data_IF_856313362550
#
_entry.id   IF_856313362550
#
_cell.length_a   1.000
_cell.length_b   1.000
_cell.length_c   1.000
_cell.angle_alpha   90.00
_cell.angle_beta   90.00
_cell.angle_gamma   90.00
#
_symmetry.space_group_name_H-M   'P 1'
#
loop_
_entity.id
_entity.type
_entity.pdbx_description
1 polymer ?
#
# COMPACT_ATOMS: atom_id res chain seq x y z
N UNK A 1 -25.65 27.01 -9.67
CA UNK A 1 -24.80 27.09 -10.62
C UNK A 1 -23.43 27.16 -10.15
N UNK A 2 -23.27 28.18 -9.06
CA UNK A 2 -21.86 28.42 -8.42
C UNK A 2 -21.47 26.93 -7.90
N UNK A 3 -22.33 26.25 -6.87
CA UNK A 3 -22.14 25.32 -5.96
C UNK A 3 -21.44 24.29 -6.57
N UNK A 4 -22.41 23.94 -8.04
CA UNK A 4 -21.86 22.77 -8.52
C UNK A 4 -20.71 23.09 -9.41
N UNK A 5 -20.78 24.16 -10.12
CA UNK A 5 -18.66 24.20 -10.11
C UNK A 5 -17.97 23.96 -9.34
N UNK A 6 -18.05 24.72 -8.07
CA UNK A 6 -17.30 24.47 -6.63
C UNK A 6 -17.01 23.63 -6.63
N UNK A 7 -18.08 22.61 -6.64
CA UNK A 7 -17.69 21.00 -6.48
C UNK A 7 -17.40 20.24 -7.40
N UNK A 8 -17.35 20.56 -8.09
CA UNK A 8 -16.58 20.23 -9.33
C UNK A 8 -15.12 20.36 -9.52
N UNK A 9 -14.53 21.78 -9.40
CA UNK A 9 -13.44 22.19 -8.77
C UNK A 9 -12.90 20.97 -7.93
N UNK A 10 -13.51 21.25 -6.62
CA UNK A 10 -13.02 20.55 -5.65
C UNK A 10 -12.38 18.73 -5.69
N UNK A 11 -13.44 18.35 -6.51
CA UNK A 11 -12.94 17.07 -6.71
C UNK A 11 -12.07 16.59 -7.54
N UNK A 12 -12.00 17.92 -9.08
CA UNK A 12 -10.41 17.59 -9.66
C UNK A 12 -9.49 18.26 -9.29
N UNK A 13 -9.84 18.75 -8.13
CA UNK A 13 -7.92 19.32 -7.18
C UNK A 13 -7.77 18.20 -6.34
N UNK A 14 -8.88 16.99 -5.37
CA UNK A 14 -8.44 16.31 -4.87
C UNK A 14 -8.21 14.97 -5.44
N UNK A 15 -8.75 15.04 -6.96
CA UNK A 15 -8.06 14.02 -8.22
C UNK A 15 -6.60 14.47 -8.75
N UNK A 16 -6.41 15.39 -8.77
CA UNK A 16 -4.84 16.33 -9.56
C UNK A 16 -3.86 15.30 -7.87
N UNK A 17 -4.36 15.88 -7.19
CA UNK A 17 -3.62 15.42 -5.58
C UNK A 17 -3.11 13.95 -5.20
N UNK A 18 -3.98 13.40 -5.49
CA UNK A 18 -3.87 11.98 -5.21
C UNK A 18 -3.28 11.11 -6.39
N UNK A 19 -3.56 11.82 -7.51
CA UNK A 19 -2.60 11.49 -8.70
C UNK A 19 -0.76 11.83 -8.72
N UNK A 20 -0.46 12.86 -8.06
CA UNK A 20 0.35 13.61 -7.77
C UNK A 20 1.31 12.56 -6.42
N UNK A 21 -0.12 12.31 -5.11
CA UNK A 21 0.52 11.17 -4.87
C UNK A 21 0.77 9.45 -4.52
N UNK A 22 0.21 9.17 -5.49
CA UNK A 22 0.62 8.15 -6.30
C UNK A 22 1.51 7.75 -6.87
N UNK A 23 2.11 8.69 -8.02
CA UNK A 23 3.38 9.16 -8.34
C UNK A 23 4.33 8.96 -7.69
N UNK A 24 4.82 9.21 -6.37
CA UNK A 24 5.73 9.01 -5.59
C UNK A 24 5.44 7.70 -4.50
N UNK A 25 4.86 6.56 -5.17
CA UNK A 25 4.67 5.76 -4.24
C UNK A 25 5.77 4.54 -5.30
N UNK A 26 6.49 4.33 -4.40
CA UNK A 26 7.51 3.42 -5.48
C UNK A 26 7.27 2.69 -6.52
N UNK A 27 6.61 1.66 -6.22
CA UNK A 27 5.58 1.00 -6.95
C UNK A 27 5.04 1.64 -8.10
N UNK A 28 4.51 2.59 -8.32
CA UNK A 28 3.61 3.20 -9.12
C UNK A 28 4.28 4.29 -10.15
N UNK A 29 5.01 4.52 -9.52
CA UNK A 29 6.43 5.62 -9.81
C UNK A 29 6.64 5.65 -11.46
N UNK A 30 6.46 4.29 -12.19
CA UNK A 30 7.17 4.09 -13.17
C UNK A 30 5.76 4.32 -14.27
N UNK A 31 4.43 4.63 -14.09
CA UNK A 31 3.17 4.80 -14.54
C UNK A 31 3.44 6.29 -15.18
N UNK A 32 2.71 6.73 -16.12
CA UNK A 32 2.15 7.60 -17.21
C UNK A 32 1.24 8.42 -16.21
N UNK A 33 1.07 9.61 -16.66
CA UNK A 33 -0.14 10.28 -15.41
C UNK A 33 -1.69 10.15 -15.76
N UNK A 34 -1.47 9.36 -17.19
CA UNK A 34 -3.02 8.48 -17.77
C UNK A 34 -3.41 7.50 -16.58
N UNK A 35 -2.04 6.69 -16.90
CA UNK A 35 -2.13 5.42 -15.94
C UNK A 35 -2.88 6.17 -14.51
N UNK A 36 -2.05 6.65 -13.86
CA UNK A 36 -2.39 7.01 -12.86
C UNK A 36 -4.08 7.57 -12.60
N UNK A 37 -4.22 8.21 -13.48
CA UNK A 37 -5.67 8.65 -13.45
C UNK A 37 -6.15 7.56 -13.54
N UNK A 38 -6.64 6.62 -14.19
CA UNK A 38 -7.09 5.28 -14.33
C UNK A 38 -7.30 4.38 -13.18
N UNK A 39 -5.62 3.80 -12.67
CA UNK A 39 -5.75 3.42 -11.32
C UNK A 39 -6.41 3.96 -10.50
N UNK A 40 -6.25 5.22 -9.62
CA UNK A 40 -7.05 6.65 -8.88
C UNK A 40 -8.38 5.95 -8.55
N UNK A 41 -9.13 5.40 -10.02
CA UNK A 41 -10.60 5.00 -9.51
C UNK A 41 -10.89 3.75 -8.81
N UNK A 42 -9.55 2.77 -8.77
CA UNK A 42 -9.77 1.54 -7.94
C UNK A 42 -9.42 2.09 -6.78
N UNK A 43 -8.76 2.73 -6.30
CA UNK A 43 -8.87 3.19 -4.82
C UNK A 43 -9.75 3.43 -4.20
N UNK A 44 -10.26 3.37 -2.74
CA UNK A 44 -10.80 4.05 -1.88
C UNK A 44 -9.76 4.51 -0.37
N UNK A 45 -10.88 5.33 -0.41
CA UNK A 45 -10.37 6.03 1.36
C UNK A 45 -11.00 5.60 2.89
N UNK A 46 -9.54 4.82 3.61
CA UNK A 46 -10.14 4.38 4.96
C UNK A 46 -9.35 5.31 5.63
N UNK A 47 -10.15 5.93 6.69
CA UNK A 47 -9.61 6.59 7.68
C UNK A 47 -9.74 5.87 9.03
N UNK A 48 -8.54 5.93 9.76
CA UNK A 48 -8.42 4.92 11.15
C UNK A 48 -7.78 5.56 12.21
N UNK A 49 -8.35 5.48 13.45
CA UNK A 49 -7.98 6.34 15.08
C UNK A 49 -6.93 6.03 15.29
N UNK A 50 -6.37 7.02 16.22
CA UNK A 50 -5.08 6.66 17.20
C UNK A 50 -5.32 5.12 17.42
N UNK A 51 -4.65 3.82 17.36
CA UNK A 51 -4.86 2.78 18.50
C UNK A 51 -6.19 1.90 17.75
N UNK A 52 -6.26 2.32 16.27
CA UNK A 52 -7.42 1.25 15.86
C UNK A 52 -6.22 -0.04 14.92
N UNK A 53 -7.00 -1.37 14.74
CA UNK A 53 -6.41 -2.43 14.46
C UNK A 53 -6.97 -1.95 12.42
N UNK A 54 -5.95 -1.96 12.04
CA UNK A 54 -6.33 -2.20 10.22
C UNK A 54 -6.95 -3.44 9.80
N UNK A 55 -6.15 -4.29 10.23
CA UNK A 55 -5.99 -5.74 10.70
C UNK A 55 -5.64 -6.95 11.38
N UNK A 56 -5.66 -7.81 11.29
CA UNK A 56 -4.72 -8.58 12.71
C UNK A 56 -3.53 -9.83 11.09
N UNK A 57 -3.03 -10.34 11.99
CA UNK A 57 -2.56 -11.54 11.67
C UNK A 57 -3.47 -12.67 11.63
N UNK A 58 -3.20 -13.89 10.42
CA UNK A 58 -4.14 -14.38 10.04
C UNK A 58 -5.76 -14.53 9.31
N UNK A 59 -6.16 -12.96 9.11
CA UNK A 59 -7.19 -12.48 8.62
C UNK A 59 -7.02 -12.79 6.89
N UNK A 60 -8.20 -13.30 6.56
CA UNK A 60 -8.20 -13.51 5.39
C UNK A 60 -7.99 -12.89 4.29
N UNK A 61 -9.03 -11.53 4.44
CA UNK A 61 -9.48 -10.58 3.34
C UNK A 61 -7.77 -9.90 2.82
N UNK A 62 -8.20 -10.28 1.40
CA UNK A 62 -6.62 -9.09 0.89
C UNK A 62 -7.04 -8.05 0.40
N UNK A 63 -6.13 -7.36 1.03
CA UNK A 63 -6.40 -5.74 0.35
C UNK A 63 -5.19 -5.00 0.98
N UNK A 64 -5.14 -4.61 -0.46
CA UNK A 64 -3.66 -3.95 -0.57
C UNK A 64 -4.01 -2.44 0.05
N UNK A 65 -2.59 -1.55 0.25
CA UNK A 65 -2.82 -0.18 1.45
C UNK A 65 -1.74 0.22 1.19
N UNK A 66 -2.14 1.85 0.99
CA UNK A 66 -1.02 2.84 1.08
C UNK A 66 -1.23 3.70 1.99
N UNK A 67 -0.06 3.80 2.74
CA UNK A 67 -0.61 5.28 4.39
C UNK A 67 -0.32 6.61 3.36
N UNK A 68 -1.46 6.86 3.16
CA UNK A 68 -1.47 8.96 2.77
C UNK A 68 -1.03 9.39 3.75
N UNK A 69 -1.19 9.39 5.10
CA UNK A 69 -1.10 10.14 6.19
C UNK A 69 -1.14 9.45 7.30
N UNK A 70 0.11 9.67 8.00
CA UNK A 70 -0.37 8.88 9.66
C UNK A 70 0.93 8.07 9.74
N UNK A 71 0.88 7.15 10.73
CA UNK A 71 2.06 5.89 11.30
C UNK A 71 1.67 5.17 11.62
N UNK A 72 1.99 4.19 11.07
CA UNK A 72 1.62 2.51 11.08
C UNK A 72 2.57 1.47 11.99
N UNK A 73 2.19 0.62 12.87
CA UNK A 73 2.98 -0.20 13.43
C UNK A 73 2.69 -1.65 13.25
N UNK A 74 3.70 -2.77 12.66
CA UNK A 74 3.55 -3.70 11.93
C UNK A 74 3.56 -4.61 13.56
N UNK A 75 3.23 -5.80 14.02
CA UNK A 75 3.41 -6.31 15.01
C UNK A 75 2.97 -7.69 14.96
N UNK A 76 3.50 -8.54 15.56
CA UNK A 76 3.40 -10.21 15.85
C UNK A 76 2.78 -10.21 17.47
N UNK A 77 2.00 -10.68 17.62
CA UNK A 77 1.51 -11.68 19.22
C UNK A 77 2.13 -12.48 19.43
N UNK A 78 2.96 -12.63 20.00
CA UNK A 78 3.44 -14.15 20.84
C UNK A 78 3.38 -14.42 22.21
N UNK A 79 2.40 -15.35 22.04
CA UNK A 79 2.20 -15.18 23.86
C UNK A 79 1.68 -14.02 24.21
N UNK A 80 2.01 -13.66 25.15
CA UNK A 80 1.72 -12.36 25.55
C UNK A 80 2.47 -11.33 25.86
N UNK A 81 3.41 -11.51 24.23
CA UNK A 81 4.26 -9.80 24.19
C UNK A 81 3.45 -9.86 22.82
N UNK A 82 3.84 -8.77 22.45
CA UNK A 82 3.79 -7.35 21.36
C UNK A 82 5.41 -7.60 21.32
N UNK A 83 5.70 -8.24 19.59
CA UNK A 83 6.59 -7.86 19.03
C UNK A 83 6.63 -6.43 17.74
N UNK A 84 6.83 -5.61 17.96
CA UNK A 84 7.22 -4.84 16.74
C UNK A 84 7.99 -5.16 15.63
N UNK A 85 7.61 -5.39 14.52
CA UNK A 85 8.21 -5.94 13.55
C UNK A 85 8.87 -4.72 12.41
N UNK A 86 8.29 -3.73 12.20
CA UNK A 86 8.48 -2.71 11.38
C UNK A 86 7.17 -1.20 12.08
N UNK A 87 7.54 -0.29 10.92
CA UNK A 87 6.83 0.97 11.10
C UNK A 87 6.67 1.65 9.63
N UNK A 88 5.28 2.01 9.20
CA UNK A 88 4.93 2.25 8.04
C UNK A 88 4.94 3.73 8.12
N UNK A 89 5.30 4.72 7.18
CA UNK A 89 5.02 5.71 6.97
C UNK A 89 4.62 6.48 5.76
N UNK A 90 3.86 8.15 5.55
CA UNK A 90 3.53 8.03 4.20
C UNK A 90 4.17 7.37 3.32
N UNK A 91 3.20 6.89 2.00
CA UNK A 91 3.76 6.51 0.44
C UNK A 91 4.50 5.20 0.63
N UNK A 92 4.63 4.50 1.82
CA UNK A 92 4.62 2.93 1.87
C UNK A 92 3.47 2.46 1.99
N UNK A 93 3.26 0.86 1.21
CA UNK A 93 2.29 0.31 0.89
C UNK A 93 2.80 -1.19 2.24
N UNK A 94 1.65 -1.70 2.20
CA UNK A 94 1.65 -2.74 3.07
C UNK A 94 0.32 -3.42 2.08
N UNK A 95 0.25 -5.06 2.95
CA UNK A 95 -0.49 -5.94 2.64
C UNK A 95 -0.19 -6.93 1.16
N UNK A 96 0.67 -6.45 0.60
CA UNK A 96 0.93 -7.11 -0.84
C UNK A 96 0.88 -8.57 -0.66
N UNK A 97 1.60 -9.15 0.13
CA UNK A 97 1.63 -10.80 0.54
C UNK A 97 0.35 -11.16 -0.02
N UNK A 98 -0.88 -10.52 0.39
CA UNK A 98 -2.04 -11.02 0.10
C UNK A 98 -2.58 -10.62 -1.23
N UNK A 99 -2.30 -10.03 -1.92
CA UNK A 99 -2.19 -10.09 -3.21
C UNK A 99 -1.76 -11.09 -4.29
N UNK A 100 -0.61 -11.31 -4.00
CA UNK A 100 0.18 -12.55 -4.82
C UNK A 100 0.19 -14.00 -4.07
N UNK A 101 0.12 -14.22 -2.69
CA UNK A 101 0.73 -15.20 -1.70
C UNK A 101 -1.07 -15.33 -1.87
N UNK A 102 -1.79 -16.53 -1.85
CA UNK A 102 -3.62 -16.78 -1.37
C UNK A 102 -3.31 -17.20 -0.04
N UNK A 103 -2.30 -16.18 0.73
CA UNK A 103 -2.33 -16.28 1.71
C UNK A 103 -2.72 -15.06 3.19
N UNK A 104 -3.05 -16.07 4.54
CA UNK A 104 -3.24 -14.94 5.39
C UNK A 104 -2.65 -14.07 5.99
N UNK A 105 -2.71 -12.89 6.58
CA UNK A 105 -1.89 -11.45 7.44
C UNK A 105 -0.81 -12.41 8.06
N UNK A 106 0.12 -12.16 7.07
CA UNK A 106 1.60 -12.31 7.87
C UNK A 106 1.65 -12.18 9.40
N UNK A 107 0.80 -10.70 9.48
CA UNK A 107 1.42 -9.49 10.83
C UNK A 107 0.33 -8.72 11.01
N UNK A 108 -0.05 -8.36 12.14
CA UNK A 108 -1.13 -7.56 12.66
C UNK A 108 -0.14 -6.05 11.98
N UNK A 109 -1.42 -5.06 12.26
CA UNK A 109 -1.11 -3.53 11.46
C UNK A 109 -2.27 -2.69 12.64
N UNK A 110 -1.52 -1.71 13.32
CA UNK A 110 -2.25 -0.43 14.25
C UNK A 110 -1.95 0.53 13.60
N UNK A 111 -2.74 1.62 13.66
CA UNK A 111 -2.70 3.22 13.80
C UNK A 111 -1.95 3.71 14.60
N UNK A 112 -0.85 4.43 15.09
CA UNK A 112 -0.06 5.01 16.05
C UNK A 112 -0.59 6.40 15.79
N UNK A 113 -1.33 6.72 14.78
CA UNK A 113 -2.36 8.40 14.84
C UNK A 113 -2.98 8.14 14.05
N UNK A 114 -3.78 9.10 14.02
CA UNK A 114 -5.17 9.43 13.19
C UNK A 114 -4.36 9.10 11.87
N UNK A 115 -5.15 7.96 10.82
CA UNK A 115 -4.05 7.71 9.73
C UNK A 115 -5.20 7.65 8.45
N UNK A 116 -4.61 8.20 7.54
CA UNK A 116 -5.33 7.73 6.16
C UNK A 116 -4.78 6.88 5.49
N UNK A 117 -5.48 5.84 4.78
CA UNK A 117 -4.98 4.58 3.70
C UNK A 117 -5.69 4.93 2.87
N UNK A 118 -5.24 4.57 1.37
CA UNK A 118 -5.12 4.52 0.43
C UNK A 118 -5.63 2.41 0.12
N UNK A 119 -7.16 1.66 0.07
CA UNK A 119 -7.16 0.41 -0.30
C UNK A 119 -7.87 0.20 -1.45
N UNK A 120 -6.90 -1.09 -1.91
CA UNK A 120 -7.24 -1.60 -3.33
C UNK A 120 -7.83 -2.90 -3.14
N UNK A 121 -8.48 -3.88 -3.47
CA UNK A 121 -9.02 -5.30 -3.95
C UNK A 121 -7.99 -5.94 -4.58
N UNK A 122 -7.74 -7.11 -4.34
CA UNK A 122 -7.08 -7.93 -5.12
C UNK A 122 -7.53 -7.97 -6.42
N UNK A 123 -9.10 -8.35 -6.39
CA UNK A 123 -9.86 -7.83 -7.39
C UNK A 123 -9.63 -6.90 -8.66
N UNK A 124 -10.12 -6.13 -7.90
CA UNK A 124 -9.97 -4.48 -8.30
C UNK A 124 -8.21 -4.27 -9.25
N UNK A 125 -7.32 -4.57 -8.72
CA UNK A 125 -6.02 -4.46 -8.90
C UNK A 125 -5.77 -5.30 -10.34
N UNK A 126 -6.99 -6.39 -10.11
CA UNK A 126 -6.85 -7.39 -11.15
C UNK A 126 -6.84 -6.84 -12.03
N UNK A 127 -8.51 -6.72 -12.37
CA UNK A 127 -9.00 -5.85 -12.83
C UNK A 127 -8.66 -4.81 -14.02
N UNK A 128 -7.76 -3.97 -13.20
CA UNK A 128 -6.43 -2.72 -13.39
C UNK A 128 -5.87 -2.98 -14.66
N UNK A 129 -5.21 -4.35 -13.79
CA UNK A 129 -4.19 -4.88 -15.17
C UNK A 129 -4.30 -5.41 -16.04
N UNK A 130 -5.70 -6.31 -16.21
CA UNK A 130 -6.53 -6.26 -17.13
C UNK A 130 -6.70 -5.90 -18.62
N UNK A 131 -7.61 -4.37 -17.59
CA UNK A 131 -8.02 -3.50 -18.65
C UNK A 131 -6.69 -2.61 -19.36
N UNK A 132 -5.64 -2.22 -18.62
CA UNK A 132 -4.75 -1.47 -18.28
C UNK A 132 -3.24 -2.55 -18.88
N UNK A 133 -2.62 -3.62 -19.37
CA UNK A 133 -1.57 -4.83 -19.50
C UNK A 133 -0.44 -3.54 -19.61
N UNK A 134 -0.13 -2.44 -20.28
CA UNK A 134 1.13 -2.08 -20.07
C UNK A 134 1.59 -1.85 -18.88
N UNK A 135 0.38 -0.93 -18.17
CA UNK A 135 0.40 -0.28 -16.96
C UNK A 135 0.61 -1.44 -15.96
N UNK A 136 -0.32 -2.30 -16.03
CA UNK A 136 -0.25 -3.43 -15.33
C UNK A 136 1.56 -4.17 -15.34
N UNK A 137 1.85 -4.53 -16.68
CA UNK A 137 3.25 -4.85 -16.47
C UNK A 137 4.24 -3.76 -15.68
N UNK A 138 4.10 -2.88 -16.02
CA UNK A 138 5.28 -2.06 -14.93
C UNK A 138 5.04 -2.03 -13.73
N UNK A 139 3.80 -2.34 -13.12
CA UNK A 139 3.31 -2.39 -11.65
C UNK A 139 4.54 -3.64 -11.51
N UNK A 140 3.77 -5.11 -11.81
CA UNK A 140 4.20 -6.34 -11.68
C UNK A 140 5.70 -6.30 -11.88
N UNK A 141 6.71 -5.61 -13.03
CA UNK A 141 8.27 -5.38 -12.97
C UNK A 141 8.26 -4.76 -11.92
N UNK A 142 7.86 -3.51 -11.58
CA UNK A 142 8.42 -2.91 -10.15
C UNK A 142 8.28 -3.94 -8.90
N UNK A 143 7.20 -4.90 -8.86
CA UNK A 143 7.20 -5.42 -7.58
C UNK A 143 8.32 -6.24 -7.87
N UNK A 144 8.91 -6.82 -8.51
CA UNK A 144 9.71 -7.90 -8.81
C UNK A 144 11.03 -6.89 -9.00
N UNK A 145 11.64 -5.96 -9.27
CA UNK A 145 12.20 -5.58 -8.57
C UNK A 145 12.63 -5.34 -6.67
N UNK A 146 11.83 -4.61 -6.20
CA UNK A 146 11.67 -4.65 -5.14
C UNK A 146 11.87 -6.01 -4.61
N UNK A 147 11.18 -6.83 -4.84
CA UNK A 147 11.46 -8.52 -3.98
C UNK A 147 13.06 -8.57 -4.62
N UNK A 148 13.37 -8.84 -5.28
CA UNK A 148 14.96 -8.77 -5.55
C UNK A 148 15.59 -8.03 -4.88
N UNK A 149 15.47 -7.00 -4.82
CA UNK A 149 15.97 -6.27 -4.06
C UNK A 149 15.97 -6.71 -2.32
N UNK A 150 14.95 -7.01 -1.92
CA UNK A 150 14.72 -7.05 -0.06
C UNK A 150 15.22 -9.07 -0.22
N UNK A 151 15.02 -9.73 -1.19
CA UNK A 151 16.31 -10.69 -1.02
C UNK A 151 17.79 -10.34 -1.18
N UNK A 152 18.36 -9.46 -1.61
CA UNK A 152 19.19 -9.36 -1.78
C UNK A 152 20.50 -8.51 -0.39
N UNK A 153 19.29 -8.37 0.04
CA UNK A 153 19.47 -6.95 1.21
C UNK A 153 19.18 -7.89 2.81
N UNK A 154 18.61 -9.09 2.67
CA UNK A 154 18.38 -10.38 3.49
C UNK A 154 19.79 -11.06 3.74
N UNK A 155 20.22 -11.63 2.57
CA UNK A 155 21.60 -12.28 2.35
C UNK A 155 22.68 -11.63 3.33
N UNK A 156 22.67 -9.99 2.25
CA UNK A 156 23.93 -9.35 3.05
C UNK A 156 23.76 -9.34 4.12
N UNK A 157 22.59 -8.86 4.92
CA UNK A 157 22.65 -9.15 6.86
C UNK A 157 23.18 -10.10 7.36
N UNK A 158 22.63 -11.55 6.46
CA UNK A 158 23.03 -12.47 7.23
C UNK A 158 24.80 -12.76 7.22
N UNK A 159 25.23 -12.44 5.72
CA UNK A 159 26.63 -12.45 5.76
C UNK A 159 27.33 -11.33 7.24
N UNK A 160 26.83 -10.84 7.32
CA UNK A 160 27.37 -9.30 7.76
C UNK A 160 27.03 -10.13 9.35
N UNK A 161 26.27 -11.24 10.29
CA UNK A 161 25.88 -11.60 11.14
C UNK A 161 27.11 -12.84 11.32
N UNK A 162 27.58 -13.32 10.02
CA UNK A 162 28.55 -14.11 10.50
C UNK A 162 30.09 -13.84 10.21
N UNK A 163 30.16 -12.96 9.94
CA UNK A 163 31.50 -12.27 10.07
C UNK A 163 31.82 -11.46 11.05
N UNK A 164 30.62 -11.21 12.44
CA UNK A 164 30.88 -10.42 13.61
C UNK A 164 30.51 -11.24 14.89
#
# INVERSE_FOLDING_TARGET
>A
MKLFQENEAQKKDEEKELVKFLSKVTIFNKLSKKDLKNLRQYFYLRNFKSGEIIFKKDYPNVVFYILKQGELKVFLKVKDKEIELDRIKPQQYFGEMGIFLEEKRSASIVALEDSEVLAISKADLKNFIDKFPRAGNKILFKFGEILCTHVMNLNKKINEMEEA
#
